data_IF_076135276679
#
_entry.id   IF_076135276679
#
_cell.length_a   1.000
_cell.length_b   1.000
_cell.length_c   1.000
_cell.angle_alpha   90.00
_cell.angle_beta   90.00
_cell.angle_gamma   90.00
#
_symmetry.space_group_name_H-M   'P 1'
#
loop_
_entity.id
_entity.type
_entity.pdbx_description
1 polymer ?
#
# COMPACT_ATOMS: atom_id res chain seq x y z
N UNK A 1 36.84 7.97 6.56
CA UNK A 1 36.30 7.26 7.88
C UNK A 1 36.20 8.17 8.95
N UNK A 2 37.66 8.16 9.76
CA UNK A 2 37.44 9.27 10.83
C UNK A 2 37.14 10.64 10.94
N UNK A 3 37.24 10.91 9.64
CA UNK A 3 37.06 12.82 10.07
C UNK A 3 34.89 12.95 9.91
N UNK A 4 34.55 11.88 9.53
CA UNK A 4 32.88 11.48 9.59
C UNK A 4 32.42 11.13 10.98
N UNK A 5 32.95 10.31 11.28
CA UNK A 5 32.91 10.03 12.73
C UNK A 5 33.33 11.04 14.15
N UNK A 6 34.15 12.00 13.72
CA UNK A 6 34.51 13.02 14.11
C UNK A 6 33.51 14.51 14.40
N UNK A 7 32.63 14.22 13.30
CA UNK A 7 32.05 15.38 12.50
C UNK A 7 30.64 14.85 13.41
N UNK A 8 30.48 13.65 13.67
CA UNK A 8 29.01 13.19 14.34
C UNK A 8 28.93 13.17 15.47
N UNK A 9 30.70 12.76 16.13
CA UNK A 9 30.64 12.90 17.48
C UNK A 9 30.69 14.64 17.89
N UNK A 10 30.57 15.57 17.03
CA UNK A 10 30.32 17.06 17.73
C UNK A 10 31.36 17.89 17.34
N UNK A 11 32.34 17.84 16.64
CA UNK A 11 33.20 18.88 16.61
C UNK A 11 33.13 19.49 15.21
N UNK A 12 33.56 20.44 14.27
CA UNK A 12 33.61 21.18 14.01
C UNK A 12 34.27 20.69 12.55
N UNK A 13 34.33 21.34 11.74
CA UNK A 13 35.29 20.63 10.41
C UNK A 13 36.77 20.99 10.36
N UNK A 14 36.81 22.24 10.91
CA UNK A 14 37.98 22.89 11.57
C UNK A 14 39.00 22.12 12.70
N UNK A 15 38.47 22.21 13.72
CA UNK A 15 38.38 20.99 15.22
C UNK A 15 38.63 19.63 14.30
N UNK A 16 38.38 18.83 13.58
CA UNK A 16 38.53 17.66 12.53
C UNK A 16 39.60 17.91 12.42
N UNK A 17 39.87 19.28 11.01
CA UNK A 17 40.79 19.18 10.22
C UNK A 17 42.10 19.56 11.09
N UNK A 18 42.45 20.12 12.38
CA UNK A 18 43.20 20.65 13.64
C UNK A 18 44.30 19.24 14.03
N UNK A 19 42.93 18.35 14.35
CA UNK A 19 43.24 17.18 15.25
C UNK A 19 43.74 16.21 14.01
N UNK A 20 43.63 16.00 12.70
CA UNK A 20 44.20 15.16 11.31
C UNK A 20 46.05 15.70 11.35
N UNK A 21 46.06 17.57 11.38
CA UNK A 21 47.13 17.54 11.30
C UNK A 21 48.46 17.59 12.36
N UNK A 22 47.71 17.39 13.63
CA UNK A 22 48.42 18.10 14.84
C UNK A 22 48.66 15.97 15.28
N UNK A 23 47.60 14.93 15.39
CA UNK A 23 48.39 13.74 14.82
C UNK A 23 49.16 12.94 14.18
N UNK A 24 49.36 14.10 13.17
CA UNK A 24 50.56 13.76 12.16
C UNK A 24 51.97 14.21 12.52
N UNK A 25 51.72 15.18 12.73
CA UNK A 25 53.24 15.94 13.41
C UNK A 25 52.71 16.68 14.98
N UNK A 26 54.32 15.72 15.67
CA UNK A 26 53.50 15.91 17.12
C UNK A 26 54.15 17.20 18.10
N UNK A 27 54.03 18.16 17.29
CA UNK A 27 54.76 19.73 17.81
C UNK A 27 54.49 20.66 16.53
N UNK A 28 53.43 21.49 17.15
CA UNK A 28 53.19 22.52 15.98
C UNK A 28 52.99 23.99 16.97
N UNK A 29 53.38 25.02 16.11
CA UNK A 29 52.73 26.70 16.64
C UNK A 29 50.93 26.77 16.05
N UNK A 30 50.54 27.49 16.86
CA UNK A 30 49.06 27.92 16.23
C UNK A 30 49.11 29.00 14.72
N UNK A 31 49.97 29.24 14.17
CA UNK A 31 51.07 30.15 13.34
C UNK A 31 50.96 28.60 11.73
N UNK A 32 52.08 27.80 12.30
CA UNK A 32 52.23 26.53 11.32
C UNK A 32 50.93 26.20 11.06
N UNK A 33 50.38 25.75 12.21
CA UNK A 33 48.59 24.77 12.10
C UNK A 33 47.73 25.76 11.27
N UNK A 34 48.00 27.04 11.61
CA UNK A 34 46.51 27.93 10.70
C UNK A 34 47.23 28.53 8.92
N UNK A 35 48.64 28.30 8.68
CA UNK A 35 48.88 27.95 8.06
C UNK A 35 48.63 27.02 6.82
N UNK A 36 49.12 25.51 7.61
CA UNK A 36 48.53 24.38 7.05
C UNK A 36 47.16 24.16 6.74
N UNK A 37 46.18 24.45 7.58
CA UNK A 37 44.87 24.82 7.41
C UNK A 37 43.89 25.77 6.64
N UNK A 38 44.88 26.55 6.18
CA UNK A 38 44.62 27.55 5.56
C UNK A 38 43.46 28.78 5.83
N UNK A 39 43.81 28.81 7.02
CA UNK A 39 42.69 29.88 7.66
C UNK A 39 42.89 30.64 8.82
N UNK A 40 42.28 31.86 9.82
CA UNK A 40 43.44 32.83 10.04
C UNK A 40 44.05 32.37 11.41
N UNK A 41 44.92 33.28 11.83
CA UNK A 41 45.40 32.80 13.26
C UNK A 41 44.73 32.43 14.32
N UNK A 42 43.83 33.26 14.50
CA UNK A 42 42.79 34.03 15.29
C UNK A 42 41.81 32.09 15.39
N UNK A 43 41.40 32.19 14.13
CA UNK A 43 40.76 30.76 14.21
C UNK A 43 40.96 29.43 14.41
N UNK A 44 42.55 29.35 14.24
CA UNK A 44 43.64 28.53 14.87
C UNK A 44 43.73 28.37 16.25
N UNK A 45 43.73 29.50 16.98
CA UNK A 45 43.68 29.64 18.25
C UNK A 45 42.28 29.10 18.86
N UNK A 46 41.36 29.60 18.41
CA UNK A 46 39.96 29.01 18.47
C UNK A 46 39.48 27.66 19.34
N UNK A 47 40.14 27.18 17.44
CA UNK A 47 39.55 25.61 17.75
C UNK A 47 40.45 24.93 18.51
N UNK A 48 41.97 25.04 19.06
CA UNK A 48 43.08 24.76 19.24
C UNK A 48 42.68 25.21 20.63
N UNK A 49 41.63 26.17 21.56
CA UNK A 49 41.39 26.46 22.92
C UNK A 49 40.55 25.65 23.30
N UNK A 50 39.71 25.45 22.61
CA UNK A 50 38.47 23.92 22.48
C UNK A 50 38.98 23.14 22.61
N UNK A 51 39.78 22.80 21.76
CA UNK A 51 40.20 21.13 21.72
C UNK A 51 40.77 20.98 22.81
N UNK A 52 41.89 21.83 23.46
CA UNK A 52 42.33 21.79 25.05
C UNK A 52 41.26 21.68 25.75
N UNK A 53 40.47 22.62 25.89
CA UNK A 53 39.65 22.37 27.01
C UNK A 53 38.77 20.99 27.10
N UNK A 54 38.44 20.49 25.97
CA UNK A 54 37.92 19.05 25.30
C UNK A 54 38.91 17.92 26.28
N UNK A 55 40.83 18.28 26.15
CA UNK A 55 41.33 17.10 26.88
C UNK A 55 42.26 16.65 25.46
N UNK A 56 41.70 16.91 24.70
CA UNK A 56 42.29 16.40 22.94
C UNK A 56 43.50 16.69 22.91
N UNK A 57 43.77 18.20 22.81
CA UNK A 57 45.07 18.88 22.38
C UNK A 57 46.01 19.18 24.13
N UNK A 58 47.10 19.17 23.84
CA UNK A 58 47.74 19.79 25.13
C UNK A 58 48.85 20.66 24.88
N UNK A 59 49.11 21.90 25.36
CA UNK A 59 50.15 22.95 25.31
C UNK A 59 51.23 22.98 25.84
N UNK A 60 52.08 23.37 25.22
CA UNK A 60 54.03 23.98 26.40
C UNK A 60 53.78 24.43 26.84
N UNK A 61 54.44 25.23 28.10
CA UNK A 61 54.35 26.41 28.60
C UNK A 61 55.66 27.31 27.98
N UNK A 62 56.44 26.64 26.55
CA UNK A 62 57.19 27.66 26.16
C UNK A 62 57.01 28.80 24.87
N UNK A 63 57.60 29.53 25.22
CA UNK A 63 57.07 31.18 24.51
C UNK A 63 58.39 30.71 22.73
N UNK A 64 57.59 30.26 21.96
CA UNK A 64 56.17 30.50 21.16
C UNK A 64 55.48 29.35 21.62
N UNK A 65 54.32 29.21 21.84
CA UNK A 65 53.60 27.84 22.65
C UNK A 65 53.59 26.79 21.50
N UNK A 66 53.53 25.37 22.18
CA UNK A 66 53.28 24.47 20.85
C UNK A 66 52.47 23.74 20.89
N UNK A 67 51.57 23.22 20.34
CA UNK A 67 50.29 22.52 20.62
C UNK A 67 50.65 21.03 19.77
N UNK A 68 50.00 19.68 20.70
CA UNK A 68 50.58 18.18 20.59
C UNK A 68 48.95 17.85 20.80
N UNK A 69 48.47 16.73 19.43
CA UNK A 69 47.01 16.10 19.91
C UNK A 69 47.04 14.60 20.11
N UNK A 70 46.39 14.43 21.13
CA UNK A 70 46.64 12.57 21.18
C UNK A 70 46.15 12.41 19.49
N UNK A 71 46.59 10.81 19.73
CA UNK A 71 46.18 10.31 18.28
C UNK A 71 44.94 10.08 17.70
N UNK A 72 44.35 10.29 16.55
CA UNK A 72 42.89 10.33 16.15
C UNK A 72 42.09 9.14 16.88
N UNK A 73 42.76 8.06 16.88
CA UNK A 73 41.96 6.65 17.82
C UNK A 73 41.61 7.48 19.18
N UNK A 74 42.75 7.73 19.70
CA UNK A 74 42.78 8.09 20.85
C UNK A 74 41.84 9.57 21.58
N UNK A 75 41.91 10.47 20.59
CA UNK A 75 40.89 11.30 20.63
C UNK A 75 39.59 11.11 20.40
N UNK A 76 39.45 10.13 19.54
CA UNK A 76 37.61 9.50 19.31
C UNK A 76 37.59 8.47 20.51
N UNK A 77 37.91 8.08 21.03
CA UNK A 77 37.90 7.34 22.26
C UNK A 77 37.62 7.70 23.76
N UNK A 78 38.47 9.17 23.47
CA UNK A 78 38.64 10.21 24.60
C UNK A 78 37.08 10.84 24.49
N UNK A 79 36.46 11.30 23.92
CA UNK A 79 35.04 11.85 22.96
C UNK A 79 34.15 11.10 23.55
N UNK A 80 33.90 9.59 22.89
CA UNK A 80 33.05 9.09 23.53
C UNK A 80 33.10 8.97 24.93
N UNK A 81 34.17 8.00 25.87
CA UNK A 81 34.06 8.29 27.32
C UNK A 81 33.78 9.55 27.82
N UNK A 82 34.27 11.12 27.18
CA UNK A 82 33.47 11.70 27.79
C UNK A 82 32.06 12.16 27.92
N UNK A 83 31.12 11.98 26.68
CA UNK A 83 30.12 11.48 26.39
C UNK A 83 29.26 10.77 27.19
N UNK A 84 29.60 9.73 26.99
CA UNK A 84 28.88 8.65 27.87
C UNK A 84 29.01 8.83 29.48
N UNK A 85 30.21 9.28 30.43
CA UNK A 85 29.93 10.04 31.74
C UNK A 85 29.29 11.12 31.80
N UNK A 86 29.01 12.12 30.50
CA UNK A 86 27.81 13.16 30.48
C UNK A 86 26.51 12.50 30.37
N UNK A 87 26.23 11.06 29.46
CA UNK A 87 25.06 10.97 29.64
C UNK A 87 24.61 10.18 30.78
N UNK A 88 25.81 9.55 31.81
CA UNK A 88 25.36 8.54 32.48
C UNK A 88 25.11 9.86 34.24
N UNK A 89 26.07 11.30 34.08
CA UNK A 89 25.59 11.70 34.95
C UNK A 89 24.06 12.94 34.69
N UNK A 90 23.57 12.98 33.46
CA UNK A 90 22.23 13.39 32.91
C UNK A 90 21.20 12.13 33.21
N UNK A 91 21.52 11.44 33.30
CA UNK A 91 20.59 9.64 33.48
C UNK A 91 20.59 9.83 35.14
N UNK A 92 21.27 9.80 35.84
CA UNK A 92 21.82 9.79 37.85
C UNK A 92 20.71 11.17 38.03
N UNK A 93 20.65 12.29 37.01
CA UNK A 93 19.78 13.74 37.55
C UNK A 93 18.46 13.00 37.26
N UNK A 94 18.15 12.54 35.95
CA UNK A 94 16.79 12.42 35.98
C UNK A 94 16.16 11.22 36.56
N UNK A 95 16.94 9.89 37.36
CA UNK A 95 16.36 9.26 38.01
C UNK A 95 16.43 9.95 39.20
N UNK A 96 17.03 10.69 40.03
CA UNK A 96 16.97 11.85 40.78
C UNK A 96 15.81 12.33 40.99
N UNK A 97 15.48 13.22 39.75
CA UNK A 97 14.34 14.40 39.51
C UNK A 97 13.35 13.55 39.53
N UNK A 98 13.02 12.14 38.75
CA UNK A 98 12.14 11.61 38.39
C UNK A 98 11.11 10.60 39.96
N UNK A 99 12.24 10.16 40.92
CA UNK A 99 11.72 9.80 42.13
C UNK A 99 11.36 11.40 42.97
N UNK A 100 11.27 11.91 42.82
CA UNK A 100 10.83 13.54 43.41
C UNK A 100 9.76 13.68 42.54
N UNK A 101 8.75 13.62 41.44
CA UNK A 101 7.62 13.69 41.07
C UNK A 101 6.56 13.11 41.05
N UNK A 102 6.15 12.53 42.11
CA UNK A 102 4.77 12.01 42.37
C UNK A 102 3.67 12.57 41.49
N UNK A 103 3.76 13.78 41.20
CA UNK A 103 2.30 15.32 40.49
C UNK A 103 2.31 15.03 38.99
N UNK A 104 3.42 14.40 38.33
CA UNK A 104 3.60 14.78 37.14
C UNK A 104 2.82 13.54 36.09
N UNK A 105 2.04 12.29 37.13
CA UNK A 105 1.12 11.66 36.60
C UNK A 105 0.27 12.53 36.34
N UNK A 106 -0.80 13.49 37.21
CA UNK A 106 -1.55 14.46 37.72
C UNK A 106 -1.43 15.61 36.38
N UNK A 107 -0.44 16.01 35.96
CA UNK A 107 -0.60 17.21 34.79
C UNK A 107 -0.63 16.21 33.63
N UNK A 108 0.29 15.46 33.45
CA UNK A 108 -0.55 14.25 31.56
C UNK A 108 -1.58 13.81 32.12
N UNK A 109 -2.34 12.84 32.70
CA UNK A 109 -3.75 12.97 33.34
C UNK A 109 -4.40 14.10 32.96
N UNK A 110 -4.60 15.78 33.16
CA UNK A 110 -5.31 16.98 32.33
C UNK A 110 -4.79 17.16 31.26
N UNK A 111 -3.55 16.96 30.81
CA UNK A 111 -3.07 17.25 29.54
C UNK A 111 -4.01 16.10 28.38
N UNK A 112 -3.75 14.94 28.80
CA UNK A 112 -4.61 13.99 28.14
C UNK A 112 -6.10 13.97 28.21
N UNK A 113 -6.91 14.61 29.17
CA UNK A 113 -8.14 15.31 29.12
C UNK A 113 -8.52 16.30 28.34
N UNK A 114 -8.02 16.84 27.69
CA UNK A 114 -7.78 17.81 26.87
C UNK A 114 -7.92 17.43 25.41
N UNK A 115 -8.61 16.88 25.06
CA UNK A 115 -8.84 16.47 23.65
C UNK A 115 -8.49 17.29 22.65
N UNK A 116 -7.28 17.73 22.66
CA UNK A 116 -7.09 19.19 21.75
C UNK A 116 -5.95 18.09 20.45
N UNK A 117 -6.36 18.20 19.25
CA UNK A 117 -5.74 17.78 18.22
C UNK A 117 -3.90 17.69 18.33
N UNK A 118 -3.32 16.97 18.15
CA UNK A 118 -1.99 17.10 18.28
C UNK A 118 -0.93 16.57 17.00
N UNK A 119 -0.01 17.21 16.52
CA UNK A 119 0.50 17.13 15.26
C UNK A 119 1.86 17.26 15.48
N UNK A 120 3.04 16.66 14.91
CA UNK A 120 4.55 16.45 15.07
C UNK A 120 5.12 16.27 13.99
N UNK A 121 6.57 16.83 13.73
CA UNK A 121 6.93 15.93 12.40
C UNK A 121 7.60 15.23 13.10
N UNK A 122 8.17 14.13 12.69
CA UNK A 122 8.87 12.46 12.93
C UNK A 122 10.42 12.92 11.57
N UNK A 123 11.41 13.24 12.14
CA UNK A 123 12.61 12.92 10.56
C UNK A 123 13.51 12.33 11.05
N UNK A 124 13.59 11.60 10.24
CA UNK A 124 14.63 10.02 10.40
C UNK A 124 14.00 8.63 10.63
N UNK A 125 14.30 7.72 9.31
CA UNK A 125 12.97 6.78 9.66
C UNK A 125 13.43 5.36 11.32
N UNK A 126 14.25 5.81 12.01
CA UNK A 126 14.89 5.13 13.41
C UNK A 126 14.20 6.17 14.37
N UNK A 127 13.51 7.01 14.17
CA UNK A 127 12.53 7.83 14.89
C UNK A 127 10.86 7.37 15.02
N UNK A 128 10.78 7.09 13.32
CA UNK A 128 9.51 6.73 13.18
C UNK A 128 9.24 5.67 13.44
N UNK A 129 9.88 4.38 13.21
CA UNK A 129 10.00 3.26 13.70
C UNK A 129 10.28 3.37 15.35
N UNK A 130 10.45 3.87 15.75
CA UNK A 130 10.67 4.03 17.04
C UNK A 130 9.42 4.29 17.81
N UNK A 131 8.78 5.31 16.84
CA UNK A 131 7.73 5.41 17.37
C UNK A 131 6.20 4.54 17.05
N UNK A 132 6.36 3.85 16.03
CA UNK A 132 5.82 2.80 15.68
C UNK A 132 5.71 1.45 17.06
N UNK A 133 7.19 1.50 17.30
CA UNK A 133 7.56 0.36 18.09
C UNK A 133 6.68 0.92 19.58
N UNK A 134 6.40 1.64 20.02
CA UNK A 134 5.65 2.55 20.82
C UNK A 134 4.15 2.34 20.84
N UNK A 135 3.79 2.47 19.18
CA UNK A 135 2.28 2.55 19.37
C UNK A 135 2.02 0.77 19.03
N UNK A 136 2.46 -0.14 19.20
CA UNK A 136 2.69 -1.22 19.26
C UNK A 136 2.60 -2.10 20.48
N UNK A 137 3.15 -1.52 21.42
CA UNK A 137 3.05 -1.29 23.32
C UNK A 137 2.00 -1.18 23.80
N UNK A 138 1.54 0.16 23.48
CA UNK A 138 0.01 0.82 23.36
C UNK A 138 -0.79 0.07 23.20
N UNK A 139 -0.96 -0.15 21.85
CA UNK A 139 -2.14 -0.49 21.67
C UNK A 139 -3.25 -2.02 21.49
N UNK A 140 -4.10 -1.33 22.27
CA UNK A 140 -4.90 -2.47 22.31
C UNK A 140 -6.06 -3.01 21.56
N UNK A 141 -6.57 -2.78 20.47
CA UNK A 141 -7.93 -3.08 19.90
C UNK A 141 -7.22 -3.53 18.23
N UNK A 142 -6.58 -2.76 17.77
CA UNK A 142 -6.31 -2.27 16.09
C UNK A 142 -4.35 -1.75 15.90
N UNK A 143 -4.19 -2.27 15.08
CA UNK A 143 -3.12 -1.76 14.67
C UNK A 143 -2.67 -2.16 13.17
N UNK A 144 -2.54 -1.29 12.37
CA UNK A 144 -2.67 -1.53 11.06
C UNK A 144 -1.41 -0.66 10.30
N UNK A 145 -0.40 -1.74 9.62
CA UNK A 145 0.34 -1.41 9.01
C UNK A 145 0.68 -0.86 7.27
N UNK A 146 0.41 0.22 7.14
CA UNK A 146 1.05 0.59 5.41
C UNK A 146 1.71 0.56 5.04
N UNK A 147 2.21 -0.64 4.08
CA UNK A 147 3.85 -0.45 3.83
C UNK A 147 3.97 -0.64 2.58
N UNK A 148 4.62 0.45 1.87
CA UNK A 148 4.89 0.43 0.01
C UNK A 148 6.10 -1.08 0.14
N UNK A 149 6.71 -0.47 -1.16
CA UNK A 149 7.14 -1.52 -1.94
C UNK A 149 8.37 -2.45 -0.75
N UNK A 150 8.81 -1.47 0.05
CA UNK A 150 10.37 -1.48 0.47
C UNK A 150 9.76 -2.04 2.10
N UNK A 151 8.83 -1.33 2.10
CA UNK A 151 8.48 -0.90 3.84
C UNK A 151 8.49 -2.44 4.75
N UNK A 152 8.51 -2.96 4.62
CA UNK A 152 8.52 -4.53 5.31
C UNK A 152 10.20 -4.82 5.70
N UNK A 153 10.87 -4.55 4.64
CA UNK A 153 12.62 -4.72 5.09
C UNK A 153 12.68 -3.60 6.04
N UNK A 154 12.15 -2.18 5.67
CA UNK A 154 12.59 -1.14 6.98
C UNK A 154 11.72 -1.96 8.29
N UNK A 155 10.81 -2.41 8.86
CA UNK A 155 10.34 -3.02 9.85
C UNK A 155 10.94 -4.11 10.07
N UNK A 156 11.48 -4.73 9.47
CA UNK A 156 12.32 -6.41 9.88
C UNK A 156 13.33 -6.07 10.66
N UNK A 157 13.97 -4.28 10.00
CA UNK A 157 15.17 -4.14 10.39
C UNK A 157 15.14 -3.26 11.52
N UNK A 158 14.44 -3.20 11.80
CA UNK A 158 14.06 -2.35 13.15
C UNK A 158 13.65 -3.19 14.51
N UNK A 159 13.69 -2.72 15.86
CA UNK A 159 13.39 -3.07 17.36
C UNK A 159 11.35 -3.08 16.80
N UNK A 160 10.95 -2.59 16.02
CA UNK A 160 9.26 -2.81 15.90
C UNK A 160 8.99 -3.50 15.75
N UNK A 161 9.45 -4.49 14.55
CA UNK A 161 8.71 -6.02 14.34
C UNK A 161 8.71 -6.87 15.38
N UNK A 162 9.36 -6.95 16.62
CA UNK A 162 9.01 -7.92 17.88
C UNK A 162 7.73 -7.01 18.63
N UNK A 163 7.90 -6.04 18.53
CA UNK A 163 6.71 -4.99 19.52
C UNK A 163 5.28 -5.64 18.76
N UNK A 164 5.82 -5.31 17.50
CA UNK A 164 4.16 -5.54 16.46
C UNK A 164 3.49 -7.07 16.61
N UNK A 165 4.94 -8.08 16.27
CA UNK A 165 4.56 -9.61 16.62
C UNK A 165 4.13 -10.10 18.17
N UNK A 166 4.52 -9.14 19.03
CA UNK A 166 4.08 -8.91 20.66
C UNK A 166 2.48 -8.73 20.38
N UNK A 167 2.51 -7.53 20.00
CA UNK A 167 0.96 -6.58 20.11
C UNK A 167 0.04 -7.81 19.16
N UNK A 168 0.38 -8.70 18.27
CA UNK A 168 -0.76 -9.73 17.62
C UNK A 168 -0.58 -10.68 19.29
N UNK A 169 0.36 -11.25 19.52
CA UNK A 169 0.26 -12.26 20.24
C UNK A 169 -0.84 -11.88 21.50
N UNK A 170 -0.65 -10.82 21.74
CA UNK A 170 -1.28 -10.48 23.08
C UNK A 170 -2.80 -9.75 22.77
N UNK A 171 -3.37 -10.34 21.33
CA UNK A 171 -4.86 -10.38 20.76
C UNK A 171 -4.86 -9.27 20.11
N UNK A 172 -4.01 -8.65 20.34
CA UNK A 172 -4.34 -6.87 19.09
C UNK A 172 -4.88 -7.83 17.28
N UNK A 173 -5.50 -6.83 16.87
CA UNK A 173 -5.91 -7.02 15.39
C UNK A 173 -5.15 -6.07 14.77
N UNK A 174 -3.75 -6.93 14.53
CA UNK A 174 -2.73 -6.80 13.73
C UNK A 174 -2.63 -6.97 11.99
N UNK A 175 -3.08 -5.75 11.33
CA UNK A 175 -3.27 -5.85 9.17
C UNK A 175 -2.15 -5.43 9.06
N UNK A 176 -2.24 -5.62 7.58
CA UNK A 176 -0.73 -4.98 6.88
C UNK A 176 -1.52 -4.88 5.66
N UNK A 177 -1.17 -3.96 5.13
CA UNK A 177 -1.43 -3.64 3.58
C UNK A 177 -0.62 -3.60 3.07
N UNK A 178 -0.27 -3.89 1.85
CA UNK A 178 1.42 -3.48 1.27
C UNK A 178 1.23 -3.88 -0.42
N UNK A 179 2.37 -3.14 -0.74
CA UNK A 179 2.71 -3.49 -2.49
C UNK A 179 3.93 -4.27 -2.34
N UNK A 180 3.40 -5.99 -2.94
CA UNK A 180 4.17 -6.72 -2.60
C UNK A 180 5.12 -6.76 -3.51
N UNK A 181 6.12 -7.46 -3.51
CA UNK A 181 7.73 -7.33 -4.32
C UNK A 181 8.28 -8.60 -4.35
N UNK A 182 8.26 -9.23 -5.63
CA UNK A 182 8.77 -10.75 -5.40
C UNK A 182 10.21 -10.46 -4.36
N UNK A 183 11.17 -9.53 -4.28
CA UNK A 183 12.39 -9.08 -3.77
C UNK A 183 12.30 -9.22 -1.86
N UNK A 184 10.90 -8.91 -1.80
CA UNK A 184 10.59 -8.67 -0.34
C UNK A 184 9.49 -10.01 0.06
N UNK A 185 8.99 -10.80 -0.68
CA UNK A 185 8.15 -11.89 -0.26
C UNK A 185 8.87 -12.32 0.92
N UNK A 186 10.26 -12.80 1.28
CA UNK A 186 10.50 -13.82 2.55
C UNK A 186 10.73 -12.98 3.56
N UNK A 187 10.39 -11.85 3.43
CA UNK A 187 10.41 -11.25 4.55
C UNK A 187 8.97 -10.77 5.85
N UNK A 188 8.08 -11.53 5.00
CA UNK A 188 6.55 -11.30 5.67
C UNK A 188 6.68 -12.69 6.57
N UNK A 189 7.61 -13.66 6.16
CA UNK A 189 7.81 -14.98 7.12
C UNK A 189 8.35 -14.25 8.56
N UNK A 190 8.42 -13.15 8.64
CA UNK A 190 9.05 -12.72 10.17
C UNK A 190 7.94 -12.54 10.83
N UNK A 191 6.77 -12.09 9.82
CA UNK A 191 5.43 -11.60 11.08
C UNK A 191 4.63 -12.62 11.92
N UNK A 192 4.03 -12.44 12.49
CA UNK A 192 3.46 -14.04 13.43
C UNK A 192 2.33 -13.90 12.62
N UNK A 193 1.95 -15.42 12.45
CA UNK A 193 1.04 -15.98 11.66
C UNK A 193 -0.76 -15.47 12.09
N UNK A 194 -0.53 -14.69 12.95
CA UNK A 194 -2.20 -14.16 13.32
C UNK A 194 -2.22 -13.13 12.69
N UNK A 195 -1.20 -12.21 12.30
CA UNK A 195 -1.34 -10.64 11.41
C UNK A 195 -1.25 -11.51 9.85
N UNK A 196 -2.65 -10.37 9.23
CA UNK A 196 -2.97 -10.38 8.72
C UNK A 196 -2.35 -10.07 7.22
N UNK A 197 -2.30 -10.26 6.33
CA UNK A 197 -1.43 -9.61 4.93
C UNK A 197 -2.33 -9.49 3.74
N UNK A 198 -2.56 -7.74 3.19
CA UNK A 198 -3.07 -8.14 1.81
C UNK A 198 -2.32 -7.18 0.95
N UNK A 199 -2.31 -7.59 -0.22
CA UNK A 199 -1.93 -7.05 -1.05
C UNK A 199 -2.80 -5.77 -1.70
N UNK A 200 -2.24 -4.57 -1.55
CA UNK A 200 -2.57 -3.74 -2.91
C UNK A 200 -2.33 -3.09 -3.69
N UNK A 201 -2.49 -2.84 -5.34
CA UNK A 201 -2.10 -2.81 -6.43
C UNK A 201 -1.07 -1.20 -6.64
N UNK A 202 -1.62 -0.07 -5.50
CA UNK A 202 -1.71 1.02 -5.38
C UNK A 202 -2.11 1.58 -4.28
N UNK A 203 -1.05 2.00 -3.43
CA UNK A 203 -1.24 2.81 -2.26
C UNK A 203 -0.17 3.74 -1.92
N UNK A 204 -1.21 4.84 -2.11
CA UNK A 204 -0.44 6.56 -2.16
C UNK A 204 0.04 7.23 -0.75
N UNK A 205 -0.82 6.28 0.06
CA UNK A 205 -0.08 6.66 0.83
C UNK A 205 0.25 5.60 2.33
N UNK A 206 1.64 5.20 2.75
CA UNK A 206 2.42 5.09 3.54
C UNK A 206 2.09 5.38 5.25
N UNK A 207 2.06 4.62 5.96
CA UNK A 207 1.55 4.80 7.12
C UNK A 207 1.30 4.34 8.76
N UNK A 208 0.68 4.08 9.42
CA UNK A 208 0.49 3.56 10.36
C UNK A 208 -0.98 4.19 11.39
N UNK A 209 -1.63 3.42 11.73
CA UNK A 209 -2.64 3.13 12.47
C UNK A 209 -2.99 2.51 13.85
N UNK A 210 -2.97 3.35 14.80
CA UNK A 210 -3.16 2.48 16.05
C UNK A 210 -4.56 2.94 16.89
N UNK A 211 -5.74 2.04 16.96
CA UNK A 211 -6.62 1.91 17.49
C UNK A 211 -7.38 3.27 16.77
N UNK A 212 -8.32 4.00 17.23
CA UNK A 212 -8.68 5.40 16.75
C UNK A 212 -8.05 6.14 17.02
N UNK A 213 -7.24 6.28 17.37
CA UNK A 213 -6.51 7.86 18.05
C UNK A 213 -5.31 8.38 17.57
N UNK A 214 -3.94 7.32 17.27
CA UNK A 214 -3.11 7.54 16.73
C UNK A 214 -2.88 7.58 15.04
N UNK A 215 -1.95 8.41 14.27
CA UNK A 215 -1.58 8.21 13.27
C UNK A 215 -0.21 8.61 12.89
N UNK A 216 0.05 7.83 11.56
CA UNK A 216 1.36 8.53 11.52
C UNK A 216 1.13 8.27 10.08
N UNK A 217 1.41 9.19 9.30
CA UNK A 217 1.80 9.05 8.18
C UNK A 217 3.07 9.75 7.24
N UNK A 218 3.42 8.73 6.19
CA UNK A 218 4.83 9.28 5.50
C UNK A 218 4.29 10.46 4.97
N UNK A 219 5.40 11.60 5.24
CA UNK A 219 5.74 12.67 4.23
C UNK A 219 6.52 12.26 3.07
N UNK A 220 7.61 11.86 3.12
CA UNK A 220 8.73 11.91 2.21
C UNK A 220 9.24 10.08 3.18
N UNK A 221 9.59 9.26 2.01
CA UNK A 221 10.62 8.10 2.31
C UNK A 221 11.42 7.79 1.08
N UNK A 222 13.00 8.19 1.36
CA UNK A 222 13.99 7.62 0.54
C UNK A 222 13.73 6.24 -0.23
N UNK A 223 13.41 6.92 -1.71
CA UNK A 223 13.81 5.79 -2.90
C UNK A 223 14.73 4.74 -2.90
N UNK A 224 15.84 4.81 -2.32
CA UNK A 224 16.48 4.16 -1.75
C UNK A 224 16.69 2.91 -0.70
N UNK A 225 15.98 1.91 -1.21
CA UNK A 225 15.07 0.54 -0.15
C UNK A 225 16.16 0.51 1.34
N UNK A 226 18.02 0.26 0.88
CA UNK A 226 19.29 0.19 1.51
C UNK A 226 19.55 1.64 2.19
N UNK A 227 18.92 2.50 2.00
CA UNK A 227 19.20 4.08 2.26
C UNK A 227 19.34 3.69 3.96
N UNK A 228 19.73 4.75 4.22
CA UNK A 228 19.86 5.22 6.42
C UNK A 228 18.53 5.95 6.72
N UNK A 229 17.78 6.10 6.07
CA UNK A 229 16.49 6.41 5.72
C UNK A 229 16.41 8.40 6.89
N UNK A 230 17.39 9.11 6.17
CA UNK A 230 18.16 10.59 6.80
C UNK A 230 16.89 11.54 6.28
N UNK A 231 15.97 11.43 4.90
CA UNK A 231 15.52 12.52 4.32
C UNK A 231 13.94 11.22 4.72
N UNK A 232 13.76 10.30 5.37
CA UNK A 232 12.80 9.98 6.03
C UNK A 232 11.80 11.34 6.71
N UNK A 233 10.91 11.55 6.13
CA UNK A 233 10.29 12.29 7.32
C UNK A 233 8.50 11.68 7.09
N UNK A 234 7.80 11.78 8.89
CA UNK A 234 6.51 11.68 8.62
C UNK A 234 5.68 12.42 9.52
N UNK A 235 4.25 12.73 9.71
CA UNK A 235 3.69 13.33 10.38
C UNK A 235 2.89 12.16 11.40
N UNK A 236 3.09 12.80 12.71
CA UNK A 236 2.47 12.09 13.92
C UNK A 236 1.02 12.76 13.95
N UNK A 237 0.09 12.35 13.90
CA UNK A 237 -1.17 12.64 14.22
C UNK A 237 -1.90 12.16 15.64
N UNK A 238 -2.21 12.93 16.60
CA UNK A 238 -2.94 12.32 17.59
C UNK A 238 -4.36 13.45 17.71
N UNK A 239 -5.33 12.55 17.63
CA UNK A 239 -6.76 12.91 16.72
C UNK A 239 -7.73 12.31 16.30
N UNK A 240 -9.19 11.73 17.66
CA UNK A 240 -9.55 10.69 17.10
C UNK A 240 -10.35 11.15 16.03
N UNK A 241 -11.00 12.03 15.42
CA UNK A 241 -11.63 12.31 14.21
C UNK A 241 -10.79 12.40 12.99
N UNK A 242 -9.53 12.60 13.32
CA UNK A 242 -8.81 12.35 11.91
C UNK A 242 -8.31 10.65 12.21
N UNK A 243 -8.19 9.80 13.34
CA UNK A 243 -7.78 8.83 12.84
C UNK A 243 -9.46 7.73 12.75
N UNK A 244 -10.39 8.46 12.78
CA UNK A 244 -11.42 7.75 12.75
C UNK A 244 -11.62 7.43 10.88
N UNK A 245 -11.60 9.35 10.45
CA UNK A 245 -11.50 9.40 8.56
C UNK A 245 -10.21 8.34 8.28
N UNK A 246 -8.98 8.24 8.37
CA UNK A 246 -8.41 7.25 8.17
C UNK A 246 -8.51 5.94 8.23
N UNK A 247 -9.02 4.93 9.24
CA UNK A 247 -9.33 4.36 9.29
C UNK A 247 -10.94 3.66 8.74
N UNK A 248 -11.71 4.66 7.87
CA UNK A 248 -12.43 4.42 7.17
C UNK A 248 -11.60 4.43 5.75
N UNK A 249 -10.86 5.58 5.33
CA UNK A 249 -10.10 5.14 4.19
C UNK A 249 -8.84 3.65 4.18
N UNK A 250 -8.80 2.90 4.94
CA UNK A 250 -7.95 1.94 5.18
C UNK A 250 -8.92 0.73 5.04
N UNK A 251 -10.41 1.00 5.42
CA UNK A 251 -11.10 -0.23 5.48
C UNK A 251 -12.11 -0.32 4.04
N UNK A 252 -12.13 0.54 3.02
CA UNK A 252 -11.96 1.24 2.16
C UNK A 252 -10.78 -0.08 0.86
N UNK A 253 -9.73 0.76 1.03
CA UNK A 253 -8.72 -0.12 0.91
C UNK A 253 -8.78 -1.61 1.26
N UNK A 254 -9.12 -2.13 2.53
CA UNK A 254 -8.90 -3.32 2.78
C UNK A 254 -9.90 -4.12 2.13
N UNK A 255 -10.99 -4.02 1.89
CA UNK A 255 -12.29 -4.64 0.86
C UNK A 255 -11.63 -5.00 0.10
N UNK A 256 -11.12 -3.77 -1.07
CA UNK A 256 -10.29 -4.29 -2.31
C UNK A 256 -9.00 -4.80 -2.38
N UNK A 257 -8.34 -4.89 -1.13
CA UNK A 257 -7.28 -5.48 -1.31
C UNK A 257 -7.16 -7.23 -1.23
N UNK A 258 -6.12 -7.82 -1.71
CA UNK A 258 -5.70 -9.23 -2.24
C UNK A 258 -5.29 -9.93 -1.06
N UNK A 259 -6.07 -10.91 -0.78
CA UNK A 259 -5.38 -11.67 0.03
C UNK A 259 -3.81 -12.09 0.06
N UNK A 260 -3.07 -12.03 1.61
CA UNK A 260 -1.42 -12.24 0.91
C UNK A 260 -1.15 -13.94 -0.09
N UNK A 261 -1.67 -14.63 0.31
CA UNK A 261 -1.39 -16.11 -0.23
C UNK A 261 -1.61 -15.96 -1.78
N UNK A 262 -3.06 -15.52 -1.94
CA UNK A 262 -3.38 -14.95 -3.63
C UNK A 262 -2.49 -14.39 -4.36
N UNK A 263 -2.17 -12.96 -3.76
CA UNK A 263 -0.81 -12.39 -4.11
C UNK A 263 0.04 -12.90 -4.35
N UNK A 264 0.90 -13.83 -3.87
CA UNK A 264 1.89 -14.91 -3.81
C UNK A 264 1.93 -15.46 -5.03
N UNK A 265 0.86 -15.73 -5.18
CA UNK A 265 0.63 -17.17 -6.28
C UNK A 265 0.60 -16.20 -7.73
N UNK A 266 0.19 -15.04 -7.68
CA UNK A 266 0.29 -14.39 -9.24
C UNK A 266 1.46 -13.97 -9.57
N UNK A 267 2.43 -13.33 -8.52
CA UNK A 267 3.84 -13.05 -8.79
C UNK A 267 4.68 -14.44 -9.38
N UNK A 268 4.19 -15.67 -8.36
CA UNK A 268 4.99 -16.62 -8.72
C UNK A 268 4.88 -17.71 -9.61
N UNK A 269 3.57 -17.86 -10.55
CA UNK A 269 2.70 -18.64 -10.91
C UNK A 269 2.36 -18.25 -12.16
N UNK A 270 2.86 -16.39 -12.28
CA UNK A 270 1.96 -15.67 -13.59
C UNK A 270 0.52 -16.29 -13.92
N UNK A 271 -0.33 -16.39 -12.91
CA UNK A 271 -1.98 -16.74 -13.12
C UNK A 271 -2.59 -15.15 -11.87
N UNK A 272 -3.96 -15.17 -12.51
CA UNK A 272 -4.44 -14.21 -12.18
C UNK A 272 -5.68 -15.25 -11.04
N UNK A 273 -5.40 -14.90 -9.83
CA UNK A 273 -6.53 -15.92 -9.46
C UNK A 273 -7.37 -14.99 -8.39
N UNK A 274 -7.56 -14.44 -8.16
CA UNK A 274 -9.17 -13.19 -7.41
C UNK A 274 -10.19 -13.75 -7.38
N UNK A 275 -10.86 -13.80 -6.59
CA UNK A 275 -12.39 -14.05 -6.78
C UNK A 275 -12.78 -12.68 -7.29
N UNK A 276 -13.66 -13.20 -8.30
CA UNK A 276 -14.61 -12.33 -9.18
C UNK A 276 -15.67 -11.69 -8.11
N UNK A 277 -15.93 -10.54 -7.91
CA UNK A 277 -16.90 -10.32 -7.23
C UNK A 277 -17.91 -9.66 -8.91
N UNK A 278 -19.31 -10.57 -8.48
CA UNK A 278 -20.56 -10.37 -9.81
C UNK A 278 -21.29 -9.25 -8.93
N UNK A 279 -21.81 -8.22 -9.68
CA UNK A 279 -22.51 -7.30 -9.41
C UNK A 279 -23.95 -8.00 -9.72
N UNK A 280 -24.83 -8.06 -8.85
CA UNK A 280 -26.37 -8.67 -9.16
C UNK A 280 -27.02 -7.59 -8.78
N UNK A 281 -27.43 -7.37 -10.58
CA UNK A 281 -28.70 -6.41 -10.47
C UNK A 281 -28.33 -4.69 -9.83
N UNK A 282 -29.42 -3.86 -10.36
CA UNK A 282 -30.03 -2.88 -10.16
C UNK A 282 -30.91 -2.73 -9.79
N UNK A 283 -30.96 -1.57 -8.63
CA UNK A 283 -32.14 -1.08 -8.09
C UNK A 283 -32.51 -1.89 -6.82
N UNK A 284 -33.82 -2.09 -6.22
CA UNK A 284 -34.37 -2.06 -5.04
C UNK A 284 -35.11 -3.90 -5.10
N UNK A 285 -34.53 -5.03 -5.03
CA UNK A 285 -34.68 -6.22 -5.27
C UNK A 285 -35.66 -6.76 -4.37
N UNK A 286 -36.68 -5.37 -3.39
CA UNK A 286 -37.79 -5.79 -2.53
C UNK A 286 -39.15 -5.52 -3.73
N UNK A 287 -38.35 -4.03 -4.30
CA UNK A 287 -39.63 -3.97 -5.63
C UNK A 287 -39.80 -5.02 -6.67
N UNK A 288 -38.38 -5.71 -6.93
CA UNK A 288 -38.34 -6.62 -7.98
C UNK A 288 -39.01 -8.02 -7.83
N UNK A 289 -39.08 -8.05 -6.39
CA UNK A 289 -40.02 -9.01 -5.83
C UNK A 289 -41.07 -8.77 -5.98
N UNK A 290 -41.61 -7.69 -5.05
CA UNK A 290 -43.48 -7.36 -5.29
C UNK A 290 -43.69 -7.52 -6.63
N UNK A 291 -43.33 -7.04 -7.59
CA UNK A 291 -43.65 -6.54 -8.77
C UNK A 291 -43.64 -8.61 -9.39
N UNK A 292 -42.21 -9.22 -8.94
CA UNK A 292 -42.90 -10.40 -9.92
C UNK A 292 -44.06 -11.66 -8.85
N UNK A 293 -44.37 -10.83 -7.95
CA UNK A 293 -45.55 -11.55 -7.08
C UNK A 293 -46.82 -11.09 -7.57
N UNK A 294 -47.02 -9.89 -8.08
CA UNK A 294 -48.03 -9.46 -8.77
C UNK A 294 -48.62 -8.43 -7.65
N UNK A 295 -47.64 -7.67 -6.69
CA UNK A 295 -48.14 -7.08 -5.53
C UNK A 295 -48.25 -5.83 -5.78
N UNK A 296 -48.62 -4.73 -5.41
CA UNK A 296 -48.67 -3.17 -6.12
C UNK A 296 -48.07 -2.49 -4.93
N UNK A 297 -48.06 -2.41 -4.04
CA UNK A 297 -47.57 -2.00 -3.03
C UNK A 297 -48.31 -1.04 -2.49
N UNK A 298 -49.45 -1.26 -2.48
CA UNK A 298 -50.50 -0.46 -1.40
C UNK A 298 -51.14 -1.50 -0.25
N UNK A 299 -50.93 -0.82 0.64
CA UNK A 299 -51.41 -1.34 1.78
C UNK A 299 -53.01 -0.63 2.06
N UNK A 300 -53.83 -1.74 2.27
CA UNK A 300 -55.48 -0.84 2.78
C UNK A 300 -54.90 -0.16 3.42
N UNK A 301 -55.58 1.56 3.40
CA UNK A 301 -55.35 2.58 4.56
C UNK A 301 -56.31 1.95 5.99
N UNK A 302 -57.39 1.11 5.90
CA UNK A 302 -57.81 1.07 6.75
C UNK A 302 -57.94 -0.30 7.13
N UNK A 303 -57.94 -0.97 8.39
CA UNK A 303 -57.65 -2.39 8.96
C UNK A 303 -59.07 -3.01 8.58
N UNK A 304 -58.69 -3.95 7.37
CA UNK A 304 -59.79 -4.78 6.70
C UNK A 304 -59.76 -5.81 7.19
N UNK A 305 -61.06 -6.25 8.63
CA UNK A 305 -61.42 -7.36 8.99
C UNK A 305 -60.80 -8.38 8.26
N UNK A 306 -60.61 -9.49 9.15
CA UNK A 306 -60.21 -10.86 8.71
C UNK A 306 -61.11 -11.35 7.72
N UNK A 307 -61.23 -11.33 6.72
CA UNK A 307 -62.02 -12.21 5.28
C UNK A 307 -61.26 -13.97 4.82
N UNK A 308 -61.61 -14.80 5.82
CA UNK A 308 -61.52 -16.14 5.52
C UNK A 308 -61.13 -16.20 3.59
N UNK A 309 -61.61 -15.78 2.79
CA UNK A 309 -62.38 -16.26 1.53
C UNK A 309 -61.37 -15.75 1.01
N UNK A 310 -60.33 -14.16 1.19
CA UNK A 310 -59.57 -13.40 0.58
C UNK A 310 -58.08 -13.92 1.12
N UNK A 311 -57.99 -14.54 2.31
CA UNK A 311 -56.90 -15.28 2.69
C UNK A 311 -56.00 -16.32 2.24
N UNK A 312 -57.77 -17.00 1.93
CA UNK A 312 -56.93 -18.33 0.81
C UNK A 312 -56.91 -18.21 -0.54
N UNK A 313 -57.41 -17.27 -1.04
CA UNK A 313 -57.70 -16.85 -2.52
C UNK A 313 -56.00 -16.32 -2.35
N UNK A 314 -55.54 -15.26 -1.52
CA UNK A 314 -54.20 -14.84 -1.29
C UNK A 314 -53.17 -15.81 -1.31
N UNK A 315 -53.66 -17.05 -0.47
CA UNK A 315 -52.68 -17.91 -0.30
C UNK A 315 -52.39 -18.43 -2.01
N UNK A 316 -53.39 -18.89 -2.76
CA UNK A 316 -53.25 -19.38 -3.74
C UNK A 316 -52.49 -18.89 -4.57
N UNK A 317 -53.01 -17.60 -5.28
CA UNK A 317 -51.90 -16.52 -5.88
C UNK A 317 -50.84 -16.34 -5.32
N UNK A 318 -50.46 -15.96 -4.46
CA UNK A 318 -48.82 -16.36 -4.03
C UNK A 318 -47.85 -17.57 -4.30
N UNK A 319 -48.80 -18.82 -4.25
CA UNK A 319 -48.44 -19.70 -4.61
C UNK A 319 -48.02 -20.14 -5.75
N UNK A 320 -49.16 -20.09 -6.79
CA UNK A 320 -48.96 -19.53 -8.29
C UNK A 320 -47.61 -19.20 -8.71
N UNK A 321 -47.40 -17.91 -8.06
CA UNK A 321 -46.29 -16.95 -8.52
C UNK A 321 -45.32 -17.62 -8.58
N UNK A 322 -45.26 -18.16 -7.14
CA UNK A 322 -43.83 -18.76 -6.39
C UNK A 322 -43.58 -20.36 -7.26
N UNK A 323 -44.29 -20.96 -7.85
CA UNK A 323 -44.69 -22.06 -8.67
C UNK A 323 -44.18 -21.22 -9.94
N UNK A 324 -44.42 -20.52 -10.72
CA UNK A 324 -43.71 -19.62 -12.08
C UNK A 324 -42.48 -19.48 -11.66
N UNK A 325 -41.67 -18.71 -10.39
CA UNK A 325 -40.27 -18.79 -10.03
C UNK A 325 -39.86 -19.62 -9.81
N UNK A 326 -40.67 -20.59 -9.30
CA UNK A 326 -39.54 -22.24 -8.97
C UNK A 326 -39.41 -23.22 -10.18
N UNK A 327 -39.91 -22.80 -11.28
CA UNK A 327 -40.00 -23.45 -12.66
C UNK A 327 -38.79 -23.76 -13.16
N UNK A 328 -37.89 -23.04 -12.46
CA UNK A 328 -36.26 -23.28 -13.08
C UNK A 328 -35.95 -22.41 -14.29
N UNK A 329 -36.44 -21.50 -15.18
CA UNK A 329 -36.54 -20.66 -16.15
C UNK A 329 -35.35 -19.71 -15.95
N UNK A 330 -34.43 -19.44 -17.11
CA UNK A 330 -33.79 -18.52 -17.16
C UNK A 330 -33.82 -16.66 -17.16
N UNK A 331 -35.24 -16.43 -17.77
CA UNK A 331 -36.00 -15.98 -17.46
C UNK A 331 -36.49 -14.85 -16.40
N UNK A 332 -36.41 -16.03 -15.35
CA UNK A 332 -37.36 -15.65 -13.75
C UNK A 332 -36.32 -15.33 -13.10
N UNK A 333 -34.70 -15.59 -13.24
CA UNK A 333 -33.62 -14.81 -12.67
C UNK A 333 -33.84 -13.16 -12.79
N UNK A 334 -33.88 -13.12 -14.43
CA UNK A 334 -34.01 -12.02 -15.07
C UNK A 334 -35.19 -10.77 -14.19
N UNK A 335 -36.21 -12.06 -13.64
CA UNK A 335 -37.08 -10.91 -12.75
C UNK A 335 -36.60 -10.39 -11.49
N UNK A 336 -36.09 -11.46 -11.06
CA UNK A 336 -35.29 -11.21 -9.53
C UNK A 336 -34.10 -10.22 -9.66
N UNK A 337 -33.73 -9.86 -11.22
CA UNK A 337 -32.90 -8.36 -11.21
C UNK A 337 -31.45 -9.09 -11.55
N UNK A 338 -31.40 -10.57 -11.78
CA UNK A 338 -30.27 -11.25 -12.05
C UNK A 338 -30.19 -11.36 -13.30
N UNK A 339 -28.87 -10.24 -13.82
CA UNK A 339 -28.78 -11.13 -15.19
C UNK A 339 -27.72 -11.53 -16.03
N UNK A 340 -28.04 -12.81 -16.12
CA UNK A 340 -26.92 -13.77 -16.68
C UNK A 340 -26.50 -13.22 -17.40
N UNK A 341 -26.47 -12.53 -18.77
CA UNK A 341 -25.35 -12.02 -19.61
C UNK A 341 -25.12 -11.08 -19.56
N UNK A 342 -24.78 -10.22 -18.37
CA UNK A 342 -24.07 -9.23 -17.67
C UNK A 342 -23.03 -9.93 -17.41
N UNK A 343 -23.33 -11.44 -16.38
CA UNK A 343 -22.36 -11.97 -15.40
C UNK A 343 -21.69 -12.71 -16.33
N UNK A 344 -22.75 -13.53 -16.88
CA UNK A 344 -21.28 -14.37 -18.26
C UNK A 344 -20.49 -13.50 -19.50
N UNK A 345 -20.92 -12.17 -19.54
CA UNK A 345 -19.49 -11.13 -19.89
C UNK A 345 -19.13 -11.00 -18.76
N UNK A 346 -19.16 -10.56 -17.98
CA UNK A 346 -18.12 -10.61 -16.68
C UNK A 346 -16.70 -11.57 -16.24
N UNK A 347 -17.47 -13.15 -16.39
CA UNK A 347 -17.04 -13.93 -16.61
C UNK A 347 -15.81 -13.68 -17.68
N UNK A 348 -16.56 -13.68 -18.72
CA UNK A 348 -15.66 -13.78 -20.03
C UNK A 348 -14.65 -12.76 -20.28
N UNK A 349 -14.40 -11.51 -19.68
CA UNK A 349 -13.54 -10.45 -19.04
C UNK A 349 -12.61 -10.81 -18.54
N UNK A 350 -12.79 -11.32 -17.28
CA UNK A 350 -12.13 -11.91 -16.15
C UNK A 350 -11.60 -13.26 -17.05
N UNK A 351 -12.01 -14.16 -18.17
CA UNK A 351 -10.87 -15.23 -18.62
C UNK A 351 -9.86 -14.65 -19.72
N UNK A 352 -10.21 -13.43 -20.39
CA UNK A 352 -9.72 -12.61 -20.87
C UNK A 352 -8.52 -11.90 -20.86
N UNK A 353 -8.71 -11.20 -19.41
CA UNK A 353 -7.73 -10.66 -18.34
C UNK A 353 -6.67 -11.57 -18.57
N UNK A 354 -7.14 -12.35 -17.66
CA UNK A 354 -5.97 -13.74 -16.93
C UNK A 354 -5.40 -14.99 -18.61
N UNK A 355 -6.14 -14.56 -20.02
CA UNK A 355 -5.22 -14.70 -20.93
C UNK A 355 -4.58 -14.14 -21.64
N UNK A 356 -4.78 -12.67 -21.21
CA UNK A 356 -3.66 -11.55 -21.53
C UNK A 356 -2.64 -11.68 -21.02
N UNK A 357 -2.75 -11.63 -19.78
CA UNK A 357 -2.16 -11.85 -18.43
C UNK A 357 -0.82 -12.75 -18.72
N UNK A 358 -1.24 -13.54 -19.29
CA UNK A 358 -0.56 -15.05 -19.44
C UNK A 358 0.67 -15.00 -20.58
N UNK A 359 0.03 -14.15 -21.37
CA UNK A 359 0.79 -13.79 -22.79
C UNK A 359 1.59 -12.57 -22.48
N UNK A 360 1.30 -11.99 -21.53
CA UNK A 360 2.21 -10.68 -21.18
C UNK A 360 3.93 -10.44 -21.64
N UNK A 361 4.61 -11.78 -21.66
CA UNK A 361 5.70 -11.74 -22.09
C UNK A 361 6.21 -11.55 -23.40
N UNK A 362 4.96 -11.71 -24.29
CA UNK A 362 4.93 -10.76 -25.99
C UNK A 362 5.00 -9.24 -26.06
N UNK A 363 6.27 -8.97 -26.47
CA UNK A 363 6.32 -7.50 -26.65
C UNK A 363 5.56 -6.75 -27.79
N UNK A 364 5.44 -7.46 -28.62
CA UNK A 364 4.72 -7.56 -30.08
C UNK A 364 3.47 -7.65 -30.32
N UNK A 365 2.80 -6.48 -30.97
CA UNK A 365 0.60 -6.37 -30.37
C UNK A 365 0.65 -7.72 -31.56
N UNK A 366 1.17 -7.74 -32.43
CA UNK A 366 0.91 -8.70 -33.94
C UNK A 366 0.84 -9.83 -33.32
N UNK A 367 2.59 -10.46 -32.75
CA UNK A 367 2.69 -11.71 -32.42
C UNK A 367 1.26 -12.31 -30.86
N UNK A 368 1.16 -11.14 -29.79
CA UNK A 368 0.22 -11.36 -29.29
C UNK A 368 -1.17 -11.69 -29.82
N UNK A 369 -1.89 -10.90 -31.04
CA UNK A 369 -3.36 -11.75 -31.59
C UNK A 369 -2.49 -12.32 -31.66
N UNK A 370 -1.53 -12.98 -33.00
CA UNK A 370 -1.50 -14.47 -33.17
C UNK A 370 -1.89 -15.55 -32.08
N UNK A 371 -1.43 -15.48 -30.92
CA UNK A 371 -1.09 -16.17 -29.80
C UNK A 371 -2.72 -16.23 -29.52
N UNK A 372 -3.38 -15.09 -29.31
CA UNK A 372 -4.48 -14.90 -28.91
C UNK A 372 -5.81 -16.10 -29.61
N UNK A 373 -5.21 -15.96 -31.39
CA UNK A 373 -6.14 -16.60 -32.14
C UNK A 373 -6.08 -18.22 -32.00
N UNK A 374 -4.64 -18.61 -32.12
CA UNK A 374 -4.26 -19.82 -31.87
C UNK A 374 -4.70 -20.27 -30.51
N UNK A 375 -5.04 -19.63 -29.77
CA UNK A 375 -5.75 -20.29 -28.31
C UNK A 375 -7.51 -20.40 -28.85
N UNK A 376 -7.84 -19.35 -29.27
CA UNK A 376 -9.16 -19.54 -29.67
C UNK A 376 -9.76 -20.56 -30.67
N UNK A 377 -8.82 -20.55 -31.68
CA UNK A 377 -8.75 -21.82 -32.43
C UNK A 377 -8.77 -23.08 -31.94
N UNK A 378 -7.88 -23.28 -30.81
CA UNK A 378 -7.38 -24.57 -30.30
C UNK A 378 -8.40 -25.00 -29.36
N UNK A 379 -9.19 -23.77 -28.68
CA UNK A 379 -10.31 -23.80 -27.45
C UNK A 379 -11.59 -24.37 -28.11
N UNK A 380 -11.64 -23.61 -29.84
CA UNK A 380 -13.11 -24.46 -30.38
C UNK A 380 -13.85 -23.47 -30.31
N UNK A 381 -13.82 -22.07 -29.50
CA UNK A 381 -14.79 -21.03 -29.44
C UNK A 381 -15.09 -20.43 -30.63
N UNK A 382 -14.75 -20.19 -31.81
CA UNK A 382 -15.02 -20.51 -33.23
C UNK A 382 -13.68 -19.51 -33.73
N UNK A 383 -13.86 -18.79 -35.04
CA UNK A 383 -12.71 -17.82 -35.56
C UNK A 383 -12.33 -16.65 -35.63
N UNK A 384 -11.41 -16.66 -35.41
CA UNK A 384 -10.78 -15.27 -35.32
C UNK A 384 -9.65 -14.67 -36.39
N UNK A 385 -9.99 -13.63 -37.38
CA UNK A 385 -9.28 -13.24 -37.66
C UNK A 385 -9.24 -11.67 -38.27
N UNK A 386 -8.14 -10.95 -38.42
CA UNK A 386 -7.50 -9.58 -38.39
C UNK A 386 -7.95 -9.15 -39.87
N UNK A 387 -8.62 -7.88 -39.87
CA UNK A 387 -8.60 -7.20 -41.29
C UNK A 387 -7.67 -5.42 -41.24
N UNK A 388 -7.15 -5.09 -42.58
CA UNK A 388 -6.36 -4.11 -42.51
C UNK A 388 -7.48 -3.24 -43.08
N UNK A 389 -8.57 -3.02 -43.82
CA UNK A 389 -9.41 -2.30 -44.28
C UNK A 389 -10.73 -1.91 -43.58
N UNK A 390 -11.22 -1.02 -43.25
CA UNK A 390 -10.82 -0.02 -43.73
C UNK A 390 -9.75 0.44 -42.60
N UNK A 391 -9.89 -0.02 -41.30
CA UNK A 391 -8.90 0.04 -40.17
C UNK A 391 -8.82 -1.35 -39.24
N UNK A 392 -7.65 -1.49 -38.90
CA UNK A 392 -7.20 -2.86 -38.56
C UNK A 392 -8.36 -2.92 -37.51
N UNK A 393 -8.67 -4.33 -37.46
CA UNK A 393 -10.14 -4.41 -36.51
C UNK A 393 -9.97 -5.93 -36.95
N UNK A 394 -10.51 -6.64 -35.44
CA UNK A 394 -10.38 -8.21 -35.24
C UNK A 394 -11.91 -8.93 -35.46
N UNK A 395 -11.83 -9.38 -36.75
CA UNK A 395 -13.05 -10.12 -36.70
C UNK A 395 -13.41 -11.63 -35.73
N UNK A 396 -14.87 -11.71 -35.08
CA UNK A 396 -14.92 -12.45 -34.43
C UNK A 396 -15.99 -13.04 -35.28
N UNK A 397 -15.77 -14.51 -35.16
CA UNK A 397 -16.93 -15.76 -35.54
C UNK A 397 -17.21 -16.40 -34.52
N UNK A 398 -18.20 -16.62 -33.74
CA UNK A 398 -18.82 -17.50 -32.96
C UNK A 398 -19.52 -19.02 -33.22
N UNK A 399 -19.06 -19.68 -32.80
CA UNK A 399 -19.82 -21.34 -33.13
C UNK A 399 -21.14 -21.46 -32.55
N UNK A 400 -21.33 -20.53 -31.35
CA UNK A 400 -22.47 -20.01 -30.69
C UNK A 400 -23.22 -18.77 -31.17
N UNK A 401 -24.23 -18.16 -32.04
CA UNK A 401 -24.97 -17.27 -33.00
C UNK A 401 -25.96 -16.69 -31.51
N UNK A 402 -25.96 -15.32 -31.46
CA UNK A 402 -26.96 -14.87 -30.44
C UNK A 402 -28.74 -15.38 -31.13
N UNK A 403 -29.21 -15.74 -29.99
CA UNK A 403 -30.65 -16.21 -29.90
C UNK A 403 -31.56 -15.43 -29.65
N UNK A 404 -32.73 -14.98 -30.04
CA UNK A 404 -33.32 -14.37 -29.21
C UNK A 404 -34.76 -15.07 -27.78
N UNK A 405 -34.20 -16.21 -27.99
CA UNK A 405 -34.64 -17.10 -26.79
C UNK A 405 -33.85 -16.66 -25.52
N UNK A 406 -34.90 -16.04 -24.75
CA UNK A 406 -34.68 -16.17 -23.19
C UNK A 406 -34.39 -17.01 -22.00
N UNK A 407 -34.81 -18.54 -22.65
CA UNK A 407 -34.95 -19.35 -21.99
C UNK A 407 -33.30 -19.91 -22.21
N UNK A 408 -32.48 -19.87 -23.15
CA UNK A 408 -31.06 -20.62 -23.83
C UNK A 408 -30.13 -19.23 -22.81
N UNK A 409 -29.41 -20.10 -22.41
CA UNK A 409 -28.19 -19.03 -21.95
C UNK A 409 -27.05 -18.77 -23.00
N UNK A 410 -27.15 -17.73 -22.45
CA UNK A 410 -26.61 -16.59 -23.26
C UNK A 410 -24.93 -16.79 -23.52
N UNK A 411 -24.08 -17.95 -24.09
CA UNK A 411 -22.76 -18.69 -23.90
C UNK A 411 -22.06 -17.32 -24.55
N UNK A 412 -22.36 -16.66 -25.78
CA UNK A 412 -22.36 -16.13 -26.49
C UNK A 412 -21.59 -14.62 -26.20
N UNK A 413 -22.23 -14.05 -25.16
CA UNK A 413 -21.65 -13.06 -24.19
C UNK A 413 -20.68 -13.28 -23.11
N UNK A 414 -20.01 -14.46 -22.72
CA UNK A 414 -18.99 -15.23 -21.98
C UNK A 414 -17.85 -15.25 -23.54
N UNK A 415 -18.01 -15.74 -24.52
CA UNK A 415 -17.00 -15.99 -25.85
C UNK A 415 -16.56 -14.57 -26.05
N UNK A 416 -17.42 -13.36 -26.13
CA UNK A 416 -17.16 -12.21 -26.74
C UNK A 416 -16.48 -11.50 -25.57
N UNK A 417 -17.10 -11.53 -24.07
CA UNK A 417 -16.52 -11.29 -22.97
C UNK A 417 -15.02 -11.45 -23.38
N UNK A 418 -14.24 -12.82 -23.40
CA UNK A 418 -13.15 -13.18 -23.40
C UNK A 418 -12.28 -12.95 -24.10
N UNK A 419 -13.07 -12.20 -25.34
CA UNK A 419 -11.85 -11.25 -26.63
C UNK A 419 -11.80 -9.86 -26.04
N UNK A 420 -13.09 -9.19 -25.57
CA UNK A 420 -13.11 -8.00 -25.28
C UNK A 420 -12.17 -7.77 -23.60
N UNK A 421 -11.72 -8.66 -23.09
CA UNK A 421 -11.29 -8.67 -21.70
C UNK A 421 -9.69 -8.31 -22.22
N UNK A 422 -9.60 -9.49 -23.07
CA UNK A 422 -8.04 -9.56 -24.07
C UNK A 422 -7.60 -8.74 -24.35
N UNK A 423 -8.21 -8.06 -25.04
CA UNK A 423 -7.93 -7.00 -25.38
C UNK A 423 -7.65 -5.11 -24.76
N UNK A 424 -9.11 -5.37 -24.19
CA UNK A 424 -8.83 -4.14 -22.94
C UNK A 424 -7.51 -4.05 -22.39
N UNK A 425 -6.48 -5.63 -21.95
CA UNK A 425 -5.78 -5.76 -20.53
C UNK A 425 -4.93 -5.31 -21.57
N UNK A 426 -4.66 -5.57 -22.90
CA UNK A 426 -3.57 -5.29 -23.71
C UNK A 426 -3.39 -3.56 -24.40
N UNK A 427 -4.62 -3.42 -24.74
CA UNK A 427 -5.22 -1.83 -24.80
C UNK A 427 -6.26 -1.14 -23.65
N UNK A 428 -5.04 -0.28 -22.71
CA UNK A 428 -6.03 0.08 -21.81
C UNK A 428 -6.55 1.19 -22.25
N UNK A 429 -7.92 1.28 -21.68
CA UNK A 429 -8.66 2.70 -22.10
C UNK A 429 -7.58 4.08 -21.96
N UNK A 430 -7.11 4.52 -22.61
CA UNK A 430 -6.42 5.64 -22.53
C UNK A 430 -5.20 5.51 -23.22
N UNK A 431 -4.89 4.64 -23.27
CA UNK A 431 -3.45 4.20 -24.42
C UNK A 431 -3.47 4.58 -26.05
N UNK A 432 -2.67 4.14 -26.57
CA UNK A 432 -2.06 4.65 -27.95
C UNK A 432 -3.19 3.94 -28.80
N UNK A 433 -4.02 3.19 -28.27
CA UNK A 433 -4.90 2.29 -29.18
C UNK A 433 -6.43 2.54 -28.50
N UNK A 434 -7.64 2.96 -29.27
CA UNK A 434 -8.82 2.51 -29.39
C UNK A 434 -9.01 1.43 -29.46
N UNK A 435 -9.73 0.74 -28.50
CA UNK A 435 -11.04 -0.64 -29.07
C UNK A 435 -12.06 -0.13 -28.87
N UNK A 436 -13.00 -0.17 -30.21
CA UNK A 436 -14.25 -0.41 -30.45
C UNK A 436 -14.97 -1.23 -30.99
N UNK A 437 -15.85 -1.95 -30.25
CA UNK A 437 -16.86 -3.25 -30.63
C UNK A 437 -18.09 -2.29 -31.39
N UNK A 438 -17.83 -3.32 -32.68
CA UNK A 438 -19.19 -2.71 -33.41
C UNK A 438 -19.45 -4.16 -34.07
N UNK A 439 -20.82 -4.31 -34.76
CA UNK A 439 -21.49 -5.27 -35.09
C UNK A 439 -21.07 -5.12 -36.34
N UNK A 440 -20.88 -7.01 -36.81
CA UNK A 440 -20.65 -7.28 -38.26
C UNK A 440 -21.37 -7.17 -39.22
N UNK A 441 -21.14 -8.35 -40.27
CA UNK A 441 -22.21 -8.10 -41.22
C UNK A 441 -23.92 -9.19 -40.80
N UNK A 442 -23.11 -9.95 -39.77
CA UNK A 442 -24.19 -10.79 -39.14
C UNK A 442 -23.77 -12.20 -39.81
N UNK A 443 -23.12 -12.27 -40.39
CA UNK A 443 -22.35 -13.87 -41.17
C UNK A 443 -21.64 -14.42 -39.95
N UNK A 444 -21.51 -16.12 -40.00
CA UNK A 444 -20.77 -16.44 -38.95
C UNK A 444 -19.38 -16.39 -38.60
N UNK A 445 -19.10 -16.07 -39.38
CA UNK A 445 -17.62 -15.43 -39.87
C UNK A 445 -17.48 -14.40 -39.28
N UNK A 446 -18.68 -13.51 -38.78
CA UNK A 446 -18.25 -11.72 -38.95
C UNK A 446 -19.76 -11.48 -38.12
N UNK A 447 -19.46 -11.92 -36.77
CA UNK A 447 -20.40 -11.35 -36.06
C UNK A 447 -20.77 -10.39 -35.47
N UNK A 448 -18.97 -9.95 -34.76
CA UNK A 448 -18.87 -8.78 -34.12
C UNK A 448 -17.10 -8.05 -34.62
N UNK A 449 -16.95 -6.70 -35.15
CA UNK A 449 -15.81 -6.44 -35.34
C UNK A 449 -14.93 -5.62 -34.21
N UNK A 450 -13.88 -5.67 -33.83
CA UNK A 450 -13.09 -5.13 -32.61
C UNK A 450 -12.02 -3.86 -33.27
N UNK A 451 -12.67 -2.75 -33.68
CA UNK A 451 -11.73 -2.17 -34.30
C UNK A 451 -10.89 -1.44 -33.39
N UNK A 452 -9.36 -1.43 -33.62
CA UNK A 452 -8.32 -0.83 -32.76
C UNK A 452 -7.43 0.23 -33.55
N UNK A 453 -8.00 1.27 -32.83
CA UNK A 453 -7.93 2.81 -33.38
C UNK A 453 -7.00 2.95 -32.84
N UNK A 454 -5.64 3.55 -33.83
CA UNK A 454 -4.56 4.51 -33.21
C UNK A 454 -5.04 5.76 -33.16
N UNK A 455 -5.03 6.58 -31.86
CA UNK A 455 -4.69 7.69 -32.09
C UNK A 455 -3.80 8.80 -32.12
N UNK A 456 -3.98 9.05 -33.66
CA UNK A 456 -3.15 10.07 -34.47
C UNK A 456 -3.01 11.27 -33.55
N UNK A 457 -1.66 11.53 -32.68
CA UNK A 457 -1.36 12.70 -31.83
C UNK A 457 -1.39 14.08 -32.49
N UNK A 458 -2.70 14.84 -31.90
CA UNK A 458 -3.25 16.32 -32.53
C UNK A 458 -2.53 16.90 -31.97
#
# INVERSE_FOLDING_TARGET
MWNELLLEAGLTEREVRSIMVLGSNPKMKASELAKELDTTRLDAYNSLSRLQEMGIVTATADRPMQFSSLRVDEAVHHIIETRRAQLDRLQEGYDALSEGTGDEASFEAIRRERDEPRFAVLKERVHIYRRLKRMAEESEERLVLLLGRFGILHLCRSEALEAVNTAAVRGVVVQVITQLEPRTLRFYDQLHPSIEIRHADELDSNGFLQDQSYVIQFLNLEANPVGRGKEDAALVIESVPFAISQENLIDAIWEEAIPFELAVARFTENRINDPLRLTIGEGSFLESLTSALGFDGELPEEDTPFDPAAFFAAGDTVNQARQSLSDGRLSNLKVLGIDIGRMLRQVGNRVGHELAFSLRSIDNDIEFLDEMMDWWEHAGLGTLLYGIEPEFHVQVGLHHPPTHDEDVLPMWEMDDGIIEGALMTRFPPGSNVDVRRQDGSGAHDDLWQYHLLTRSEA
#
